data_IF_660203575687
#
_entry.id   IF_660203575687
#
_cell.length_a   1.000
_cell.length_b   1.000
_cell.length_c   1.000
_cell.angle_alpha   90.00
_cell.angle_beta   90.00
_cell.angle_gamma   90.00
#
_symmetry.space_group_name_H-M   'P 1'
#
loop_
_entity.id
_entity.type
_entity.pdbx_description
1 polymer ?
#
# COMPACT_ATOMS: atom_id res chain seq x y z
N UNK A 1 -51.91 37.77 51.72
CA UNK A 1 -50.94 38.16 51.91
C UNK A 1 -49.79 37.47 51.99
N UNK A 2 -50.46 36.01 52.80
CA UNK A 2 -49.15 34.72 53.00
C UNK A 2 -48.81 34.07 51.70
N UNK A 3 -49.84 33.79 50.99
CA UNK A 3 -50.01 33.08 49.80
C UNK A 3 -49.13 33.69 49.29
N UNK A 4 -49.30 35.08 48.66
CA UNK A 4 -48.51 35.45 47.56
C UNK A 4 -46.79 35.77 48.12
N UNK A 5 -46.46 35.94 49.29
CA UNK A 5 -45.06 35.47 50.18
C UNK A 5 -44.34 34.05 49.71
N UNK A 6 -45.28 32.79 50.04
CA UNK A 6 -45.06 31.34 49.60
C UNK A 6 -44.55 31.25 48.09
N UNK A 7 -45.44 31.96 47.29
CA UNK A 7 -45.37 31.40 45.75
C UNK A 7 -44.00 32.41 45.50
N UNK A 8 -43.65 33.43 45.99
CA UNK A 8 -42.30 33.99 45.68
C UNK A 8 -41.17 33.47 46.48
N UNK A 9 -41.38 33.15 47.59
CA UNK A 9 -40.13 32.10 47.97
C UNK A 9 -39.67 30.89 47.06
N UNK A 10 -40.59 29.50 46.43
CA UNK A 10 -40.43 28.99 45.71
C UNK A 10 -39.81 29.66 44.26
N UNK A 11 -40.11 30.95 43.77
CA UNK A 11 -39.77 31.27 42.71
C UNK A 11 -38.40 31.25 42.53
N UNK A 12 -38.03 32.26 44.23
CA UNK A 12 -36.42 32.06 44.14
C UNK A 12 -35.48 31.09 44.06
N UNK A 13 -35.52 30.12 45.03
CA UNK A 13 -35.25 28.47 45.17
C UNK A 13 -35.19 27.87 43.68
N UNK A 14 -36.65 28.21 42.79
CA UNK A 14 -36.23 27.78 41.70
C UNK A 14 -35.33 28.39 40.74
N UNK A 15 -34.81 30.07 40.68
CA UNK A 15 -33.84 30.68 40.39
C UNK A 15 -33.09 30.30 40.48
N UNK A 16 -32.52 30.20 42.01
CA UNK A 16 -31.36 30.00 42.19
C UNK A 16 -30.73 28.40 42.05
N UNK A 17 -31.58 27.15 41.92
CA UNK A 17 -31.58 25.73 41.28
C UNK A 17 -30.85 25.98 39.33
N UNK A 18 -31.77 27.03 38.96
CA UNK A 18 -31.13 27.44 37.14
C UNK A 18 -29.81 27.61 37.14
N UNK A 19 -30.00 28.85 38.55
CA UNK A 19 -28.33 29.41 38.08
C UNK A 19 -27.06 28.56 38.18
N UNK A 20 -27.48 27.65 39.30
CA UNK A 20 -26.03 26.49 39.50
C UNK A 20 -25.90 25.81 38.27
N UNK A 21 -27.26 25.44 37.59
CA UNK A 21 -27.78 24.08 37.05
C UNK A 21 -27.08 24.93 35.58
N UNK A 22 -26.63 26.35 35.53
CA UNK A 22 -26.08 27.04 33.89
C UNK A 22 -24.86 26.95 34.37
N UNK A 23 -24.22 27.56 35.24
CA UNK A 23 -22.82 27.44 36.40
C UNK A 23 -21.90 26.53 36.02
N UNK A 24 -22.84 25.29 36.32
CA UNK A 24 -22.24 23.53 36.19
C UNK A 24 -21.63 23.80 34.70
N UNK A 25 -22.90 23.55 33.74
CA UNK A 25 -22.70 23.40 32.60
C UNK A 25 -21.76 24.41 32.09
N UNK A 26 -21.75 25.76 31.74
CA UNK A 26 -21.03 26.68 31.71
C UNK A 26 -19.76 26.35 31.94
N UNK A 27 -19.26 25.74 33.16
CA UNK A 27 -18.01 24.94 33.49
C UNK A 27 -17.68 24.11 32.63
N UNK A 28 -18.75 22.94 32.32
CA UNK A 28 -18.54 21.59 32.00
C UNK A 28 -17.82 22.33 30.49
N UNK A 29 -18.71 23.08 30.21
CA UNK A 29 -18.40 23.44 28.03
C UNK A 29 -17.18 23.99 28.29
N UNK A 30 -16.68 25.10 29.39
CA UNK A 30 -15.46 25.25 29.52
C UNK A 30 -14.48 24.03 29.72
N UNK A 31 -14.28 23.13 30.28
CA UNK A 31 -13.45 22.01 30.48
C UNK A 31 -13.52 21.03 29.51
N UNK A 32 -14.89 21.00 28.48
CA UNK A 32 -14.75 20.13 26.89
C UNK A 32 -13.69 20.97 25.92
N UNK A 33 -14.22 22.42 26.38
CA UNK A 33 -13.50 23.08 25.01
C UNK A 33 -12.22 23.37 25.27
N UNK A 34 -11.68 23.59 26.43
CA UNK A 34 -10.06 23.34 26.69
C UNK A 34 -9.83 21.95 26.79
N UNK A 35 -9.87 21.20 27.21
CA UNK A 35 -9.80 19.56 26.77
C UNK A 35 -9.84 19.18 25.30
N UNK A 36 -10.26 19.66 24.88
CA UNK A 36 -10.25 19.84 23.17
C UNK A 36 -8.90 20.69 22.82
N UNK A 37 -8.57 21.73 22.94
CA UNK A 37 -7.62 22.68 22.68
C UNK A 37 -6.05 21.77 23.92
N UNK A 38 -6.42 21.42 24.91
CA UNK A 38 -5.32 20.48 24.89
C UNK A 38 -5.13 19.20 24.75
N UNK A 39 -5.94 18.72 24.10
CA UNK A 39 -6.19 17.24 23.29
C UNK A 39 -5.57 17.44 21.90
N UNK A 40 -5.39 18.90 21.29
CA UNK A 40 -5.35 19.40 19.85
C UNK A 40 -3.53 19.88 19.90
N UNK A 41 -3.78 20.43 21.40
CA UNK A 41 -1.84 21.38 21.78
C UNK A 41 -1.05 20.46 22.24
N UNK A 42 -1.65 18.95 23.52
CA UNK A 42 -0.93 18.98 24.57
C UNK A 42 0.02 17.93 24.40
N UNK A 43 0.50 17.45 23.24
CA UNK A 43 1.54 16.90 23.44
C UNK A 43 3.03 17.06 23.58
N UNK A 44 3.33 18.45 23.17
CA UNK A 44 4.80 19.41 23.71
C UNK A 44 4.43 20.40 25.34
N UNK A 45 3.43 20.29 25.86
CA UNK A 45 3.86 21.22 26.94
C UNK A 45 3.42 21.05 28.43
N UNK A 46 2.88 19.94 28.66
CA UNK A 46 2.23 19.41 29.90
C UNK A 46 3.05 18.45 30.81
N UNK A 47 4.22 17.55 30.41
CA UNK A 47 4.72 16.58 30.95
C UNK A 47 5.91 17.33 31.10
N UNK A 48 6.15 18.12 31.92
CA UNK A 48 7.75 18.62 32.34
C UNK A 48 8.08 17.71 33.77
N UNK A 49 7.55 16.69 33.84
CA UNK A 49 8.42 15.62 35.37
C UNK A 49 8.28 14.18 34.59
N UNK A 50 10.47 14.14 34.51
CA UNK A 50 10.08 12.67 34.83
C UNK A 50 9.79 11.17 34.84
N UNK A 51 9.09 11.01 33.40
CA UNK A 51 8.63 9.85 32.86
C UNK A 51 9.80 9.89 31.75
N UNK A 52 10.75 8.78 31.61
CA UNK A 52 10.99 8.82 30.28
C UNK A 52 10.12 8.21 29.50
N UNK A 53 10.10 9.23 28.29
CA UNK A 53 9.01 9.06 27.07
C UNK A 53 9.19 8.16 26.56
N UNK A 54 7.79 6.89 26.52
CA UNK A 54 7.71 5.24 26.04
C UNK A 54 7.77 5.67 24.70
N UNK A 55 8.77 5.74 23.78
CA UNK A 55 8.91 5.72 22.28
C UNK A 55 7.44 5.34 22.02
N UNK A 56 6.84 5.80 21.27
CA UNK A 56 5.22 4.89 21.26
C UNK A 56 5.83 4.13 20.49
N UNK A 57 5.50 2.73 20.45
CA UNK A 57 6.16 1.35 19.23
C UNK A 57 5.38 2.13 17.93
N UNK A 58 6.35 1.74 17.18
CA UNK A 58 5.36 1.80 15.82
C UNK A 58 4.93 0.59 15.20
N UNK A 59 3.61 0.74 15.02
CA UNK A 59 2.69 -0.27 14.72
C UNK A 59 2.77 -0.90 13.32
N UNK A 60 2.69 -2.08 14.50
CA UNK A 60 3.14 -3.33 12.62
C UNK A 60 1.60 -3.51 12.52
N UNK A 61 1.72 -3.49 10.88
CA UNK A 61 0.82 -3.52 10.06
C UNK A 61 0.43 -5.15 9.87
N UNK A 62 -0.63 -5.85 9.72
CA UNK A 62 -0.50 -7.23 9.00
C UNK A 62 -0.68 -7.60 7.81
N UNK A 63 0.49 -8.09 7.11
CA UNK A 63 0.55 -8.06 5.31
C UNK A 63 -0.70 -9.02 5.72
N UNK A 64 -1.32 -8.94 3.70
CA UNK A 64 -2.55 -9.63 3.39
C UNK A 64 -1.70 -10.06 2.41
N UNK A 65 -1.63 -11.25 1.76
CA UNK A 65 -1.36 -11.56 0.61
C UNK A 65 -3.12 -11.86 -0.62
N UNK A 66 -2.66 -10.65 -1.32
CA UNK A 66 -3.85 -11.04 -2.32
C UNK A 66 -3.13 -11.70 -3.36
N UNK A 67 -3.84 -12.54 -4.17
CA UNK A 67 -3.65 -13.45 -5.29
C UNK A 67 -4.12 -12.29 -5.98
N UNK A 68 -3.24 -12.25 -7.10
CA UNK A 68 -3.50 -11.27 -8.58
C UNK A 68 -2.93 -12.57 -9.78
N UNK A 69 -3.93 -12.86 -10.60
CA UNK A 69 -4.39 -13.85 -11.05
C UNK A 69 -3.34 -12.98 -12.34
N UNK A 70 -3.43 -11.67 -12.87
CA UNK A 70 -2.60 -10.61 -13.65
C UNK A 70 -1.49 -10.61 -13.81
N UNK A 71 -0.93 -10.50 -14.96
CA UNK A 71 0.68 -9.49 -15.25
C UNK A 71 0.61 -8.77 -16.09
N UNK A 72 1.11 -7.29 -16.14
CA UNK A 72 0.96 -6.43 -17.52
C UNK A 72 2.00 -6.16 -16.92
N UNK A 73 3.19 -5.91 -18.42
CA UNK A 73 4.24 -5.16 -18.36
C UNK A 73 4.30 -4.73 -20.00
N UNK A 74 5.11 -3.46 -20.01
CA UNK A 74 5.24 -2.80 -20.88
C UNK A 74 6.77 -3.46 -21.38
N UNK A 75 6.73 -3.47 -22.95
CA UNK A 75 7.77 -3.53 -22.99
C UNK A 75 9.04 -2.74 -23.56
N UNK A 76 9.94 -1.87 -22.68
CA UNK A 76 10.71 -1.33 -23.03
C UNK A 76 11.49 -1.18 -24.30
N UNK A 77 10.77 -0.98 -25.46
CA UNK A 77 11.27 -0.52 -26.61
C UNK A 77 11.55 1.35 -27.44
N UNK A 78 12.70 1.31 -27.29
CA UNK A 78 13.19 2.71 -27.93
C UNK A 78 12.32 3.15 -29.23
N UNK A 79 11.02 2.62 -29.70
CA UNK A 79 10.30 3.05 -30.73
C UNK A 79 9.25 2.98 -30.33
N UNK A 80 8.05 3.16 -29.26
CA UNK A 80 7.01 2.85 -28.66
C UNK A 80 6.44 4.22 -28.94
N UNK A 81 5.85 3.70 -29.91
CA UNK A 81 5.17 4.87 -30.63
C UNK A 81 3.19 4.80 -30.24
N UNK A 82 2.41 5.56 -30.74
CA UNK A 82 0.70 5.36 -30.31
C UNK A 82 0.62 3.81 -31.03
N UNK A 83 1.44 3.57 -32.43
CA UNK A 83 0.81 2.70 -32.96
C UNK A 83 1.38 1.36 -33.06
N UNK A 84 2.90 1.25 -32.29
CA UNK A 84 3.66 -0.06 -32.22
C UNK A 84 4.00 -0.06 -30.24
N UNK A 85 2.78 -0.09 -29.69
CA UNK A 85 2.83 -0.50 -28.17
C UNK A 85 3.25 -1.91 -27.86
N UNK A 86 4.30 -2.38 -27.51
CA UNK A 86 3.88 -3.80 -27.17
C UNK A 86 4.25 -3.97 -25.93
N UNK A 87 3.17 -4.33 -25.44
CA UNK A 87 3.02 -5.27 -24.04
C UNK A 87 2.66 -6.97 -23.74
N UNK A 88 3.78 -7.05 -22.87
CA UNK A 88 3.78 -8.41 -22.42
C UNK A 88 2.59 -8.66 -21.40
N UNK A 89 1.39 -9.62 -21.53
CA UNK A 89 0.52 -10.03 -20.38
C UNK A 89 0.74 -11.78 -20.61
N UNK A 90 0.13 -11.91 -19.43
CA UNK A 90 -0.21 -12.91 -18.59
C UNK A 90 -1.00 -12.98 -17.89
N UNK A 91 -2.04 -14.22 -17.71
CA UNK A 91 -3.34 -14.40 -17.11
C UNK A 91 -3.76 -16.06 -16.41
N UNK A 92 -3.65 -16.32 -15.25
CA UNK A 92 -4.07 -17.50 -14.94
C UNK A 92 -5.72 -18.18 -14.98
N UNK A 93 -6.41 -17.09 -15.66
CA UNK A 93 -7.91 -17.20 -15.27
C UNK A 93 -8.55 -16.78 -16.55
N UNK A 94 -9.43 -16.85 -16.76
CA UNK A 94 -10.38 -16.65 -17.88
C UNK A 94 -10.84 -14.91 -18.55
N UNK A 95 -10.06 -13.96 -19.35
CA UNK A 95 -10.29 -12.93 -18.91
C UNK A 95 -11.15 -11.87 -20.45
N UNK A 96 -11.99 -10.49 -20.37
CA UNK A 96 -11.45 -9.90 -21.21
C UNK A 96 -9.99 -8.32 -21.09
N UNK A 97 -9.80 -8.22 -22.01
CA UNK A 97 -9.29 -7.29 -22.18
C UNK A 97 -9.97 -5.68 -23.18
N UNK A 98 -10.23 -5.14 -22.32
CA UNK A 98 -10.30 -3.39 -22.84
C UNK A 98 -9.18 -2.38 -22.82
N UNK A 99 -9.11 -2.15 -23.97
CA UNK A 99 -8.20 -0.52 -24.02
C UNK A 99 -9.06 0.26 -24.96
N UNK A 100 -8.40 1.74 -23.75
CA UNK A 100 -9.22 2.74 -24.06
C UNK A 100 -8.25 4.15 -24.49
N UNK A 101 -8.38 5.07 -25.05
CA UNK A 101 -7.34 5.91 -25.69
C UNK A 101 -7.96 7.35 -25.12
N UNK A 102 -7.84 8.10 -24.81
CA UNK A 102 -7.96 9.12 -24.53
C UNK A 102 -8.85 9.85 -23.49
N UNK A 103 -8.44 8.68 -21.99
CA UNK A 103 -9.43 9.03 -20.74
C UNK A 103 -9.41 9.47 -20.06
N UNK A 104 -10.90 10.36 -19.84
CA UNK A 104 -10.66 11.28 -19.20
C UNK A 104 -10.30 11.24 -17.74
N UNK A 105 -9.09 11.45 -16.85
CA UNK A 105 -8.28 11.28 -15.22
C UNK A 105 -9.95 11.32 -14.34
N UNK A 106 -10.58 12.24 -14.45
CA UNK A 106 -11.31 12.74 -13.07
C UNK A 106 -12.39 11.42 -13.11
N UNK A 107 -13.18 11.38 -14.67
CA UNK A 107 -14.63 9.92 -15.15
C UNK A 107 -13.98 9.03 -14.96
N UNK A 108 -12.56 8.48 -15.00
CA UNK A 108 -11.87 7.12 -15.10
C UNK A 108 -11.72 6.98 -13.13
N UNK A 109 -11.64 7.75 -12.71
CA UNK A 109 -11.29 7.73 -11.15
C UNK A 109 -12.59 7.55 -10.47
N UNK A 110 -13.92 8.16 -11.07
CA UNK A 110 -15.17 7.81 -10.76
C UNK A 110 -15.88 6.94 -10.66
N UNK A 111 -15.23 6.21 -12.14
CA UNK A 111 -16.12 4.91 -12.76
C UNK A 111 -15.59 3.90 -11.74
N UNK A 112 -13.81 3.83 -11.59
CA UNK A 112 -13.32 3.00 -10.96
C UNK A 112 -13.74 2.61 -9.05
N UNK A 113 -14.19 3.56 -8.46
CA UNK A 113 -14.98 3.96 -7.30
C UNK A 113 -16.23 3.42 -6.93
N UNK A 114 -17.00 3.16 -8.30
CA UNK A 114 -18.44 1.80 -8.02
C UNK A 114 -17.92 0.52 -7.93
N UNK A 115 -18.74 0.32 -7.32
CA UNK A 115 -19.12 -1.18 -6.76
C UNK A 115 -19.07 -2.29 -8.53
N UNK A 116 -18.79 -3.28 -7.73
CA UNK A 116 -17.95 -4.24 -8.86
C UNK A 116 -19.37 -4.53 -9.70
N UNK A 117 -20.38 -4.69 -9.27
CA UNK A 117 -21.48 -5.29 -10.36
C UNK A 117 -22.00 -4.14 -11.03
N UNK A 118 -22.10 -2.90 -10.95
CA UNK A 118 -22.19 -2.04 -11.58
C UNK A 118 -21.04 -1.70 -12.78
N UNK A 119 -19.82 -1.83 -12.72
CA UNK A 119 -18.87 -2.72 -13.93
C UNK A 119 -18.78 -3.51 -14.42
N UNK A 120 -19.29 -4.48 -13.96
CA UNK A 120 -19.48 -5.89 -14.70
C UNK A 120 -21.04 -5.72 -15.50
N UNK A 121 -21.68 -4.99 -15.17
CA UNK A 121 -22.57 -4.73 -15.78
C UNK A 121 -22.18 -3.63 -16.93
N UNK A 122 -21.78 -2.57 -16.91
CA UNK A 122 -20.96 -1.52 -17.80
C UNK A 122 -20.18 -2.93 -19.05
N UNK A 123 -19.88 -3.89 -18.29
CA UNK A 123 -18.86 -4.86 -19.28
C UNK A 123 -20.00 -5.41 -20.06
N UNK A 124 -20.63 -6.07 -20.09
CA UNK A 124 -21.75 -6.86 -20.48
C UNK A 124 -22.21 -6.00 -21.17
N UNK A 125 -22.75 -5.06 -21.08
CA UNK A 125 -23.93 -3.60 -22.03
C UNK A 125 -22.69 -3.38 -22.69
N UNK A 126 -21.36 -3.35 -22.40
CA UNK A 126 -20.34 -2.82 -23.78
C UNK A 126 -20.35 -1.35 -23.80
N UNK A 127 -20.83 -0.57 -22.31
CA UNK A 127 -21.00 0.80 -21.59
C UNK A 127 -19.40 1.33 -21.38
N UNK A 128 -19.11 0.19 -21.03
CA UNK A 128 -17.62 0.29 -20.27
C UNK A 128 -16.96 1.80 -21.15
N UNK A 129 -16.92 2.53 -19.87
CA UNK A 129 -16.38 4.05 -20.34
C UNK A 129 -16.98 5.05 -21.28
N UNK A 130 -18.30 4.25 -21.67
CA UNK A 130 -18.95 5.21 -23.18
C UNK A 130 -19.17 6.67 -22.84
N UNK A 131 -18.33 7.38 -23.56
CA UNK A 131 -18.41 9.21 -23.43
C UNK A 131 -17.47 9.67 -22.53
N UNK A 132 -16.11 8.71 -22.03
CA UNK A 132 -15.46 9.92 -21.16
C UNK A 132 -14.23 8.54 -22.34
N UNK A 133 -14.05 8.25 -22.78
CA UNK A 133 -13.08 7.80 -23.86
C UNK A 133 -13.29 8.53 -25.24
N UNK A 134 -11.69 9.03 -26.38
CA UNK A 134 -11.59 9.40 -27.28
C UNK A 134 -12.27 8.33 -28.04
N UNK A 135 -11.49 7.11 -28.06
CA UNK A 135 -11.49 6.22 -28.89
C UNK A 135 -11.39 4.86 -28.08
N UNK A 136 -12.33 4.20 -28.62
CA UNK A 136 -12.13 2.64 -28.39
C UNK A 136 -11.03 1.50 -29.03
N UNK A 137 -10.63 0.92 -28.13
CA UNK A 137 -9.43 0.59 -28.74
C UNK A 137 -9.52 -1.37 -28.76
N UNK A 138 -8.62 -2.01 -28.81
CA UNK A 138 -9.05 -3.14 -29.36
C UNK A 138 -9.38 -4.29 -27.49
N UNK A 139 -10.38 -4.82 -27.94
CA UNK A 139 -11.01 -6.26 -27.08
C UNK A 139 -10.98 -7.13 -28.02
N UNK A 140 -10.79 -8.05 -26.62
CA UNK A 140 -10.01 -9.31 -26.57
C UNK A 140 -10.85 -9.89 -26.20
N UNK A 141 -10.65 -11.08 -26.02
CA UNK A 141 -11.31 -12.27 -24.79
C UNK A 141 -10.17 -13.74 -25.16
N UNK A 142 -9.73 -13.61 -23.75
CA UNK A 142 -8.55 -14.72 -23.77
C UNK A 142 -8.49 -15.71 -22.70
N UNK A 143 -8.15 -17.25 -22.84
CA UNK A 143 -8.21 -18.12 -21.93
C UNK A 143 -7.16 -18.01 -20.81
N UNK A 144 -6.64 -18.66 -20.12
CA UNK A 144 -5.50 -18.80 -19.12
C UNK A 144 -4.15 -19.32 -20.19
N UNK A 145 -3.08 -18.12 -20.34
CA UNK A 145 -1.79 -18.32 -20.46
C UNK A 145 -0.40 -18.14 -19.79
N UNK A 146 0.63 -18.19 -20.57
CA UNK A 146 1.94 -17.70 -19.85
C UNK A 146 2.15 -16.10 -20.54
N UNK A 147 3.32 -15.59 -20.81
CA UNK A 147 3.78 -14.45 -21.31
C UNK A 147 3.19 -14.69 -22.55
N UNK A 148 2.40 -13.79 -23.02
CA UNK A 148 2.29 -13.13 -24.36
C UNK A 148 2.33 -12.02 -24.94
N UNK A 149 3.18 -11.42 -25.96
CA UNK A 149 3.31 -10.01 -26.37
C UNK A 149 1.91 -9.70 -27.03
N UNK A 150 1.03 -8.44 -27.06
CA UNK A 150 0.20 -7.98 -27.60
C UNK A 150 0.94 -6.51 -27.75
N UNK A 151 0.83 -6.50 -29.42
CA UNK A 151 0.92 -5.12 -29.92
C UNK A 151 -0.94 -4.27 -29.74
N UNK A 152 -0.84 -3.15 -29.28
CA UNK A 152 -1.47 -2.02 -29.04
C UNK A 152 -1.03 -1.21 -30.25
N UNK A 153 -2.24 -0.61 -31.10
CA UNK A 153 -2.24 0.74 -31.76
C UNK A 153 -3.32 1.24 -31.72
N UNK A 154 -3.00 2.43 -31.84
CA UNK A 154 -4.65 3.45 -32.10
C UNK A 154 -4.96 3.47 -33.39
N UNK A 155 -6.36 2.90 -33.07
CA UNK A 155 -7.68 3.05 -34.38
C UNK A 155 -7.23 4.24 -35.54
N UNK A 156 -7.08 5.79 -34.86
CA UNK A 156 -7.55 6.56 -35.38
C UNK A 156 -6.70 7.79 -35.07
N UNK A 157 -4.96 7.99 -35.29
CA UNK A 157 -4.23 9.21 -34.68
C UNK A 157 -4.48 10.24 -35.04
N UNK A 158 -5.54 10.93 -35.84
CA UNK A 158 -5.94 12.33 -35.80
C UNK A 158 -6.84 12.75 -34.97
N UNK A 159 -7.84 12.31 -34.28
CA UNK A 159 -8.69 12.21 -33.17
C UNK A 159 -8.35 12.02 -31.82
N UNK A 160 -6.81 12.10 -31.74
CA UNK A 160 -6.85 12.05 -30.14
C UNK A 160 -6.03 13.01 -29.94
N UNK A 161 -7.07 14.03 -29.03
CA UNK A 161 -6.65 15.12 -28.53
C UNK A 161 -6.29 14.88 -27.06
N UNK A 162 -5.09 15.57 -26.32
CA UNK A 162 -4.84 14.49 -25.01
C UNK A 162 -4.03 16.51 -24.46
N UNK A 163 -4.88 17.73 -25.23
CA UNK A 163 -4.40 18.79 -24.72
C UNK A 163 -3.11 18.99 -24.25
N UNK A 164 -3.10 20.03 -24.00
CA UNK A 164 -1.44 20.90 -23.38
C UNK A 164 -1.23 20.21 -22.18
N UNK A 165 -0.46 20.53 -21.41
CA UNK A 165 -0.17 20.05 -20.05
C UNK A 165 -0.64 21.41 -18.77
N UNK A 166 -0.76 20.90 -17.68
CA UNK A 166 -1.30 19.93 -17.14
C UNK A 166 -2.64 18.88 -17.65
N UNK A 167 -2.25 17.57 -18.16
CA UNK A 167 -2.84 16.88 -19.17
C UNK A 167 -4.49 16.53 -18.40
N UNK A 168 -5.32 16.40 -18.50
CA UNK A 168 -6.90 16.10 -18.30
C UNK A 168 -7.33 14.65 -18.89
N UNK A 169 -6.45 13.69 -20.13
CA UNK A 169 -6.74 12.77 -19.98
C UNK A 169 -5.45 11.94 -20.40
N UNK A 170 -5.60 10.70 -19.64
CA UNK A 170 -4.54 9.46 -19.93
C UNK A 170 -4.22 9.21 -21.70
N UNK A 171 -3.50 8.42 -21.89
CA UNK A 171 -3.72 8.34 -23.72
C UNK A 171 -4.03 7.25 -23.53
N UNK A 172 -3.61 5.83 -22.64
CA UNK A 172 -3.75 5.00 -22.60
C UNK A 172 -4.76 4.30 -21.20
N UNK A 173 -5.22 4.08 -21.01
CA UNK A 173 -5.95 2.75 -20.16
C UNK A 173 -6.42 1.36 -21.02
N UNK A 174 -5.71 -0.08 -19.76
CA UNK A 174 -6.08 -1.27 -19.89
C UNK A 174 -7.19 -1.61 -19.01
N UNK A 175 -8.24 -2.16 -18.79
CA UNK A 175 -8.75 -3.16 -18.33
C UNK A 175 -8.85 -4.37 -18.53
N UNK A 176 -8.22 -5.32 -17.40
CA UNK A 176 -8.27 -7.05 -17.64
C UNK A 176 -9.33 -7.56 -16.71
N UNK A 177 -9.80 -8.09 -17.26
CA UNK A 177 -11.25 -8.33 -16.31
C UNK A 177 -11.66 -10.00 -16.43
N UNK A 178 -11.62 -10.28 -15.24
CA UNK A 178 -12.02 -11.85 -15.13
C UNK A 178 -13.09 -11.74 -15.77
N UNK A 179 -13.06 -13.06 -16.39
CA UNK A 179 -14.28 -13.37 -17.51
C UNK A 179 -14.87 -14.88 -17.07
N UNK A 180 -14.76 -14.81 -15.57
CA UNK A 180 -15.96 -16.49 -14.59
C UNK A 180 -16.64 -16.55 -15.16
N UNK A 181 -17.39 -17.69 -15.14
CA UNK A 181 -18.81 -17.93 -14.57
C UNK A 181 -19.68 -17.67 -13.18
N UNK A 182 -18.54 -17.96 -12.32
CA UNK A 182 -19.28 -18.05 -11.37
C UNK A 182 -18.80 -17.25 -10.42
N UNK A 183 -19.45 -16.69 -9.25
CA UNK A 183 -19.19 -15.80 -8.08
C UNK A 183 -18.44 -16.12 -7.45
N UNK A 184 -17.33 -14.75 -7.98
CA UNK A 184 -16.11 -14.71 -7.13
C UNK A 184 -16.13 -14.79 -5.78
N UNK A 185 -15.43 -15.24 -4.98
CA UNK A 185 -15.16 -15.06 -3.51
C UNK A 185 -14.95 -13.45 -3.13
N UNK A 186 -15.30 -12.85 -1.73
CA UNK A 186 -15.06 -11.27 -1.80
C UNK A 186 -13.72 -10.51 -2.03
N UNK A 187 -13.09 -11.96 -1.70
CA UNK A 187 -11.37 -11.10 -1.37
C UNK A 187 -10.60 -11.39 -3.29
N UNK A 188 -11.04 -12.24 -3.28
CA UNK A 188 -10.34 -12.20 -5.27
C UNK A 188 -10.56 -10.91 -6.36
N UNK A 189 -9.52 -11.03 -6.45
CA UNK A 189 -8.96 -9.83 -7.53
C UNK A 189 -10.10 -10.26 -8.84
N UNK A 190 -10.60 -9.20 -9.65
CA UNK A 190 -11.78 -9.00 -9.95
C UNK A 190 -11.20 -8.40 -11.50
N UNK A 191 -10.54 -7.51 -11.38
CA UNK A 191 -10.20 -6.80 -12.42
C UNK A 191 -8.51 -5.88 -12.24
N UNK A 192 -7.95 -5.79 -13.12
CA UNK A 192 -6.55 -4.69 -13.21
C UNK A 192 -6.66 -4.01 -14.24
N UNK A 193 -6.61 -2.74 -14.00
CA UNK A 193 -6.39 -1.63 -14.45
C UNK A 193 -5.28 -0.52 -14.92
N UNK A 194 -4.78 -0.92 -16.29
CA UNK A 194 -3.02 -0.31 -15.75
C UNK A 194 -3.56 1.29 -16.73
N UNK A 195 -3.25 2.29 -15.99
CA UNK A 195 -3.14 3.53 -16.39
C UNK A 195 -1.46 3.70 -17.05
N UNK A 196 -1.24 3.91 -18.91
CA UNK A 196 -0.27 3.91 -19.70
C UNK A 196 0.15 4.98 -20.09
N UNK A 197 1.75 5.68 -19.53
CA UNK A 197 1.90 7.29 -20.45
C UNK A 197 2.51 6.75 -21.68
N UNK A 198 2.30 7.45 -22.48
CA UNK A 198 3.23 6.60 -24.15
C UNK A 198 4.04 8.79 -24.48
N UNK A 199 5.04 8.35 -24.45
CA UNK A 199 5.97 9.43 -24.60
C UNK A 199 5.42 10.54 -25.89
N UNK A 200 5.58 11.32 -26.57
CA UNK A 200 5.16 11.99 -27.30
C UNK A 200 5.56 13.70 -27.54
N UNK A 201 5.34 14.09 -28.52
CA UNK A 201 6.25 15.87 -28.34
C UNK A 201 6.21 16.42 -27.55
N UNK A 202 4.92 16.77 -26.75
CA UNK A 202 4.45 17.53 -25.61
C UNK A 202 4.90 17.26 -24.55
N UNK A 203 4.81 15.97 -24.18
CA UNK A 203 5.20 15.26 -22.75
C UNK A 203 5.66 14.06 -23.64
N UNK A 204 7.62 14.80 -23.34
CA UNK A 204 9.01 13.99 -22.92
C UNK A 204 9.04 13.17 -22.29
N UNK A 205 8.41 12.59 -21.61
CA UNK A 205 8.57 11.64 -20.52
C UNK A 205 7.97 10.56 -21.07
N UNK A 206 9.12 9.05 -20.55
CA UNK A 206 9.72 8.05 -20.95
C UNK A 206 7.94 7.39 -21.00
N UNK A 207 7.80 6.31 -22.24
CA UNK A 207 6.46 5.52 -22.01
C UNK A 207 6.65 4.49 -20.87
N UNK A 208 5.35 4.54 -19.95
CA UNK A 208 5.75 3.91 -18.62
C UNK A 208 4.48 3.69 -17.48
N UNK A 209 4.30 2.76 -16.99
CA UNK A 209 2.89 2.47 -16.58
C UNK A 209 2.84 3.86 -15.27
N UNK A 210 1.89 4.00 -15.19
CA UNK A 210 1.60 5.55 -14.61
C UNK A 210 1.13 4.82 -12.87
N UNK A 211 0.04 4.12 -13.26
CA UNK A 211 -0.39 3.41 -11.77
C UNK A 211 -1.00 2.19 -12.61
N UNK A 212 -1.04 1.21 -11.57
CA UNK A 212 -2.33 0.21 -11.86
C UNK A 212 -3.34 -0.26 -10.56
N UNK A 213 -4.84 -0.37 -11.16
CA UNK A 213 -5.50 -0.70 -10.09
C UNK A 213 -5.84 -1.96 -9.75
N UNK A 214 -5.85 -2.71 -8.96
CA UNK A 214 -6.46 -3.46 -8.33
C UNK A 214 -8.16 -3.41 -7.80
N UNK A 215 -8.76 -3.87 -8.61
CA UNK A 215 -10.22 -4.24 -8.31
C UNK A 215 -10.60 -5.70 -7.50
N UNK A 216 -10.86 -5.83 -6.44
CA UNK A 216 -11.46 -7.06 -5.91
C UNK A 216 -13.14 -7.08 -6.24
N UNK A 217 -13.59 -8.27 -5.59
CA UNK A 217 -15.41 -8.66 -5.78
C UNK A 217 -15.98 -7.66 -4.63
N UNK A 218 -15.37 -7.78 -3.49
CA UNK A 218 -16.12 -6.66 -2.19
C UNK A 218 -16.17 -5.41 -3.25
N UNK A 219 -15.93 -4.76 -4.13
CA UNK A 219 -15.80 -3.61 -4.09
C UNK A 219 -14.84 -2.62 -4.14
N UNK A 220 -13.38 -3.26 -3.36
CA UNK A 220 -12.47 -2.64 -2.86
C UNK A 220 -11.20 -2.26 -3.99
N UNK A 221 -11.16 -1.16 -3.97
CA UNK A 221 -10.04 -0.42 -4.87
C UNK A 221 -8.45 -0.26 -4.55
N UNK A 222 -7.72 -0.61 -4.58
CA UNK A 222 -6.44 -0.47 -4.20
C UNK A 222 -5.15 -0.20 -5.49
N UNK A 223 -4.43 0.62 -5.12
CA UNK A 223 -3.15 1.38 -6.21
C UNK A 223 -2.01 0.34 -5.74
N UNK A 224 -2.06 -0.51 -6.63
CA UNK A 224 -0.53 -1.51 -6.14
C UNK A 224 0.98 0.08 -6.74
N UNK A 225 1.62 -0.46 -5.24
CA UNK A 225 2.84 0.25 -5.67
C UNK A 225 3.72 -0.66 -5.16
N UNK A 226 5.52 -0.82 -5.66
CA UNK A 226 6.24 -1.02 -5.61
C UNK A 226 6.42 -0.79 -4.54
N UNK A 227 7.29 -1.70 -3.88
CA UNK A 227 8.69 -1.26 -2.46
C UNK A 227 9.98 -1.61 -3.29
N UNK A 228 10.14 -0.23 -2.59
CA UNK A 228 11.65 -0.12 -3.20
C UNK A 228 13.10 -0.82 -2.29
N UNK A 229 13.33 -1.91 -2.73
CA UNK A 229 14.84 -2.51 -2.00
C UNK A 229 16.24 -1.49 -2.04
N UNK A 230 16.86 -2.05 -1.04
CA UNK A 230 17.89 -1.26 -1.12
C UNK A 230 19.04 -1.30 -2.45
N UNK A 231 19.17 -2.78 -2.45
CA UNK A 231 20.16 -2.88 -3.32
C UNK A 231 19.64 -3.59 -4.83
N UNK A 232 18.43 -3.30 -5.38
CA UNK A 232 18.12 -2.91 -6.76
C UNK A 232 17.43 -4.11 -7.93
N UNK A 233 17.29 -5.33 -6.91
CA UNK A 233 16.97 -6.55 -6.99
C UNK A 233 15.69 -6.83 -6.90
N UNK A 234 14.64 -6.51 -7.63
CA UNK A 234 13.18 -7.07 -7.17
C UNK A 234 12.99 -8.47 -7.04
N UNK A 235 12.69 -9.05 -6.28
CA UNK A 235 12.52 -10.45 -5.09
C UNK A 235 11.53 -11.16 -6.65
N UNK A 236 12.59 -11.97 -7.42
CA UNK A 236 12.30 -12.77 -8.23
C UNK A 236 11.86 -13.93 -7.18
N UNK A 237 10.40 -14.41 -7.45
CA UNK A 237 9.62 -15.39 -6.33
C UNK A 237 10.03 -16.46 -7.46
N UNK A 238 10.98 -17.02 -7.81
CA UNK A 238 11.66 -18.39 -8.19
C UNK A 238 11.89 -19.38 -7.15
N UNK A 239 11.13 -19.77 -6.90
CA UNK A 239 10.76 -21.32 -6.33
C UNK A 239 11.91 -22.40 -6.97
N UNK A 240 13.16 -22.10 -7.17
CA UNK A 240 13.86 -23.90 -8.09
C UNK A 240 15.68 -23.72 -7.48
N UNK A 241 16.05 -24.45 -6.80
CA UNK A 241 17.09 -24.70 -6.31
C UNK A 241 18.42 -24.13 -7.11
N UNK A 242 19.39 -23.58 -7.14
CA UNK A 242 20.53 -23.32 -8.07
C UNK A 242 21.40 -24.73 -8.17
N UNK A 243 20.72 -25.64 -9.63
CA UNK A 243 22.06 -26.34 -10.03
C UNK A 243 23.25 -25.80 -10.01
N UNK A 244 24.80 -26.32 -9.61
CA UNK A 244 25.88 -25.47 -9.66
C UNK A 244 26.85 -25.95 -10.92
N UNK A 245 26.95 -25.28 -12.01
CA UNK A 245 27.87 -25.54 -13.26
C UNK A 245 28.62 -24.27 -13.30
N UNK A 246 29.77 -23.73 -12.91
CA UNK A 246 30.95 -23.36 -12.74
C UNK A 246 32.05 -23.49 -13.98
N UNK A 247 32.09 -23.83 -15.06
CA UNK A 247 33.11 -23.71 -16.00
C UNK A 247 33.96 -21.98 -15.81
N UNK A 248 34.90 -21.76 -15.11
CA UNK A 248 35.76 -20.94 -15.12
C UNK A 248 37.50 -21.30 -15.34
N UNK A 249 37.89 -21.59 -15.85
CA UNK A 249 39.46 -22.05 -16.15
C UNK A 249 40.49 -21.25 -15.39
N UNK A 250 41.49 -21.99 -14.59
CA UNK A 250 43.01 -21.22 -14.16
C UNK A 250 43.94 -22.47 -14.38
N UNK A 251 44.76 -22.16 -15.43
CA UNK A 251 45.54 -23.01 -15.68
C UNK A 251 46.88 -22.75 -14.26
N UNK A 252 47.45 -23.85 -14.38
CA UNK A 252 49.03 -24.58 -13.66
C UNK A 252 49.10 -23.87 -11.96
N UNK A 253 49.95 -24.66 -11.24
CA UNK A 253 50.10 -25.69 -10.99
C UNK A 253 51.10 -26.20 -9.19
N UNK A 254 50.71 -27.61 -8.79
CA UNK A 254 51.57 -27.81 -7.79
C UNK A 254 51.51 -27.14 -6.50
N UNK A 255 51.16 -27.62 -5.29
CA UNK A 255 52.11 -28.20 -4.17
C UNK A 255 50.56 -29.02 -3.30
N UNK A 256 51.69 -29.75 -2.41
CA UNK A 256 50.58 -31.58 -1.59
C UNK A 256 50.10 -30.30 0.00
N UNK A 257 49.41 -30.99 0.53
CA UNK A 257 48.98 -31.39 1.83
C UNK A 257 48.53 -30.70 3.23
N UNK A 258 47.68 -31.41 3.50
CA UNK A 258 47.52 -31.53 5.24
C UNK A 258 46.82 -30.64 6.00
N UNK A 259 45.61 -30.91 6.31
CA UNK A 259 45.03 -30.51 7.48
C UNK A 259 44.75 -29.60 8.87
N UNK A 260 43.87 -28.74 8.69
CA UNK A 260 43.28 -28.38 10.22
C UNK A 260 42.13 -27.40 9.76
N UNK A 261 40.70 -27.47 10.60
CA UNK A 261 39.51 -26.71 10.43
C UNK A 261 39.89 -25.78 11.70
N UNK A 262 40.27 -24.30 11.43
CA UNK A 262 40.34 -23.36 12.37
C UNK A 262 39.28 -22.27 11.62
N UNK A 263 38.79 -21.67 11.68
CA UNK A 263 38.06 -20.24 11.45
C UNK A 263 37.62 -19.90 9.73
N UNK A 264 36.15 -19.22 10.30
CA UNK A 264 35.49 -17.91 9.86
C UNK A 264 35.90 -17.67 8.58
N UNK A 265 35.19 -18.24 7.22
CA UNK A 265 34.77 -17.26 6.43
C UNK A 265 33.39 -17.48 5.41
N UNK A 266 32.93 -16.02 5.02
CA UNK A 266 31.75 -16.63 4.85
C UNK A 266 31.07 -16.68 3.45
N UNK A 267 30.58 -18.50 3.75
CA UNK A 267 30.29 -18.79 2.39
C UNK A 267 29.23 -18.14 1.74
N UNK A 268 29.75 -17.60 1.03
CA UNK A 268 28.67 -17.28 -0.47
C UNK A 268 27.74 -18.20 -1.20
N UNK A 269 26.42 -17.58 -0.54
CA UNK A 269 25.39 -18.22 -1.45
C UNK A 269 24.39 -16.75 -1.15
N UNK A 270 24.21 -16.91 -2.73
CA UNK A 270 23.72 -15.57 -3.03
C UNK A 270 23.19 -14.40 -2.59
N UNK A 271 23.23 -13.73 -3.74
CA UNK A 271 23.35 -12.13 -3.22
C UNK A 271 21.82 -11.81 -2.08
N UNK A 272 21.86 -12.20 -1.28
CA UNK A 272 20.98 -12.08 0.00
C UNK A 272 21.01 -10.22 0.07
N UNK A 273 19.71 -9.68 0.22
CA UNK A 273 19.69 -8.04 0.28
C UNK A 273 20.13 -8.46 2.19
N UNK A 274 20.61 -7.40 2.13
CA UNK A 274 21.29 -6.90 3.59
C UNK A 274 20.62 -5.80 4.01
N UNK A 275 20.61 -5.94 5.31
CA UNK A 275 20.06 -4.47 6.13
C UNK A 275 21.56 -3.04 5.89
N UNK A 276 21.08 -2.22 5.21
CA UNK A 276 21.86 -1.08 5.06
C UNK A 276 22.43 -0.94 6.70
N UNK A 277 22.41 -0.82 7.33
CA UNK A 277 22.68 -0.37 8.85
C UNK A 277 23.25 -1.48 9.51
N UNK A 278 23.17 -2.49 9.56
CA UNK A 278 24.06 -3.91 9.91
C UNK A 278 25.59 -4.31 9.19
N UNK A 279 24.48 -4.15 7.82
CA UNK A 279 25.15 -4.69 6.31
C UNK A 279 25.58 -6.04 6.94
N UNK A 280 24.45 -7.06 7.99
CA UNK A 280 24.84 -8.41 8.29
C UNK A 280 23.77 -9.34 8.38
N UNK A 281 22.69 -8.70 8.72
CA UNK A 281 21.30 -9.49 8.79
C UNK A 281 20.35 -9.16 7.62
N UNK A 282 19.74 -10.03 7.25
CA UNK A 282 18.93 -9.66 5.50
C UNK A 282 17.64 -8.66 5.93
N UNK A 283 17.43 -8.20 4.74
CA UNK A 283 15.88 -6.99 5.25
C UNK A 283 14.71 -7.74 5.61
N UNK A 284 14.03 -7.40 6.21
CA UNK A 284 12.58 -7.93 6.69
C UNK A 284 11.94 -7.22 6.97
N UNK A 285 11.94 -5.94 7.22
CA UNK A 285 10.80 -4.53 7.36
C UNK A 285 10.73 -4.10 6.29
N UNK A 286 9.70 -3.50 6.18
CA UNK A 286 9.38 -2.40 5.01
C UNK A 286 8.53 -1.34 6.05
N UNK A 287 9.08 -0.13 5.26
CA UNK A 287 9.21 0.79 6.33
C UNK A 287 7.53 1.52 5.35
N UNK A 288 6.71 2.50 6.36
CA UNK A 288 5.48 3.01 5.96
C UNK A 288 5.69 4.52 6.21
N UNK A 289 5.40 5.26 5.62
CA UNK A 289 4.79 5.43 4.11
C UNK A 289 5.85 5.18 2.89
N UNK A 290 7.11 5.22 3.46
CA UNK A 290 7.56 5.26 2.35
C UNK A 290 8.56 4.37 1.41
N UNK A 291 7.44 2.95 2.00
CA UNK A 291 8.07 2.11 1.00
C UNK A 291 9.20 1.52 0.79
N UNK A 292 10.14 2.00 1.65
CA UNK A 292 11.47 1.15 1.39
C UNK A 292 11.77 -0.33 2.04
N UNK A 293 12.30 -1.53 1.68
CA UNK A 293 12.59 -1.84 2.48
C UNK A 293 14.29 -2.13 2.65
N UNK A 294 14.83 -1.76 3.85
CA UNK A 294 16.41 -1.31 3.83
C UNK A 294 16.26 -1.85 5.44
N UNK A 295 15.94 -2.34 6.02
CA UNK A 295 16.42 -2.63 7.65
C UNK A 295 16.09 -4.20 8.14
N UNK A 296 16.93 -4.34 8.61
CA UNK A 296 16.41 -5.96 9.34
C UNK A 296 15.67 -5.59 10.76
N UNK A 297 14.94 -6.79 11.37
CA UNK A 297 14.10 -6.34 12.78
C UNK A 297 14.93 -5.86 13.79
N UNK A 298 16.55 -6.35 13.86
CA UNK A 298 17.53 -6.20 15.40
C UNK A 298 17.54 -4.30 14.81
N UNK A 299 17.83 -3.79 13.66
CA UNK A 299 18.03 -2.77 13.73
C UNK A 299 16.92 -1.60 13.68
N UNK A 300 15.68 -2.33 13.55
CA UNK A 300 14.66 -1.59 13.35
C UNK A 300 14.22 -1.06 14.61
N UNK A 301 14.08 -1.26 15.38
CA UNK A 301 14.32 -0.82 17.07
C UNK A 301 15.08 0.10 17.54
N UNK A 302 15.76 0.58 16.72
CA UNK A 302 16.40 1.67 16.78
C UNK A 302 16.32 2.74 16.17
N UNK A 303 15.20 2.77 15.63
CA UNK A 303 15.21 3.74 13.98
C UNK A 303 13.39 4.37 14.25
N UNK A 304 13.74 5.77 14.56
CA UNK A 304 12.37 6.39 13.90
C UNK A 304 12.26 6.62 12.43
N UNK A 305 13.56 7.29 12.03
CA UNK A 305 13.49 7.54 10.58
C UNK A 305 14.07 6.30 9.38
N UNK A 306 13.19 6.22 8.33
CA UNK A 306 14.07 5.56 6.75
C UNK A 306 15.43 6.22 6.68
N UNK A 307 16.50 5.35 6.97
CA UNK A 307 17.44 5.26 6.38
C UNK A 307 18.09 5.67 5.11
N UNK A 308 17.16 5.44 4.00
CA UNK A 308 17.47 5.87 2.59
C UNK A 308 16.80 7.26 2.05
N UNK A 309 15.84 7.53 3.06
CA UNK A 309 14.54 9.19 2.68
C UNK A 309 14.72 9.48 3.62
N UNK A 310 15.16 9.57 4.82
CA UNK A 310 14.77 10.12 6.03
C UNK A 310 13.47 10.28 6.66
N UNK A 311 12.41 9.95 5.79
CA UNK A 311 10.92 10.02 6.28
C UNK A 311 10.66 9.12 7.25
N UNK A 312 10.46 10.15 8.16
CA UNK A 312 9.31 9.51 9.70
C UNK A 312 8.75 8.04 9.22
N UNK A 313 8.98 6.91 10.10
CA UNK A 313 8.25 5.85 10.19
C UNK A 313 7.06 5.72 11.06
N UNK A 314 5.71 5.46 10.31
CA UNK A 314 4.83 5.44 10.82
C UNK A 314 4.33 4.51 11.33
N UNK A 315 4.58 3.34 10.43
CA UNK A 315 3.97 1.87 10.61
C UNK A 315 5.30 1.43 9.72
N UNK A 316 5.06 -0.16 10.04
CA UNK A 316 5.93 -1.30 9.33
C UNK A 316 5.22 -2.17 8.92
N UNK A 317 5.46 -3.65 8.06
CA UNK A 317 5.21 -4.58 8.09
C UNK A 317 6.12 -5.65 7.70
N UNK A 318 6.43 -6.33 7.61
CA UNK A 318 7.34 -7.94 7.76
C UNK A 318 7.25 -8.49 6.57
N UNK A 319 8.43 -8.57 5.97
CA UNK A 319 8.12 -9.43 4.15
C UNK A 319 8.87 -10.75 4.45
N UNK A 320 9.46 -10.74 5.46
CA UNK A 320 10.31 -12.52 5.97
C UNK A 320 10.04 -12.60 7.51
N UNK A 321 10.28 -13.77 7.92
CA UNK A 321 9.77 -14.23 8.87
C UNK A 321 11.15 -14.04 9.26
N UNK A 322 11.52 -13.94 11.18
CA UNK A 322 12.91 -13.42 12.22
C UNK A 322 13.58 -14.69 12.24
N UNK A 323 13.83 -15.67 11.42
CA UNK A 323 14.22 -17.30 11.44
C UNK A 323 15.61 -17.39 11.51
N UNK A 324 15.91 -16.22 10.76
CA UNK A 324 17.54 -15.46 11.17
C UNK A 324 18.21 -15.17 12.36
N UNK A 325 17.03 -14.52 13.19
CA UNK A 325 17.45 -13.58 14.71
C UNK A 325 18.18 -15.22 15.75
N UNK A 326 19.11 -14.79 16.35
CA UNK A 326 19.44 -15.26 17.57
C UNK A 326 18.33 -15.42 18.15
N UNK A 327 18.17 -16.19 19.53
CA UNK A 327 16.95 -16.80 20.09
C UNK A 327 16.66 -15.98 21.18
N UNK A 328 18.08 -14.98 21.44
CA UNK A 328 18.10 -14.40 22.56
C UNK A 328 17.79 -12.42 21.74
N UNK A 329 17.39 -12.44 20.79
CA UNK A 329 16.84 -10.92 20.29
C UNK A 329 15.80 -11.20 20.06
N UNK A 330 15.16 -12.32 19.63
CA UNK A 330 13.39 -12.87 19.20
C UNK A 330 12.61 -12.03 20.99
N UNK A 331 13.68 -12.35 21.49
CA UNK A 331 12.38 -11.97 23.00
C UNK A 331 12.34 -10.63 23.24
N UNK A 332 13.31 -9.92 22.68
CA UNK A 332 13.64 -8.33 22.76
C UNK A 332 12.42 -7.25 22.24
N UNK A 333 11.81 -8.06 21.48
CA UNK A 333 10.55 -7.77 20.42
C UNK A 333 9.34 -7.89 21.55
N UNK A 334 9.29 -8.61 21.73
CA UNK A 334 7.95 -9.18 22.47
C UNK A 334 7.50 -8.95 24.27
N UNK A 335 9.07 -8.86 24.74
CA UNK A 335 8.87 -8.79 26.22
C UNK A 335 8.81 -6.95 26.84
N UNK A 336 7.92 -6.35 25.98
CA UNK A 336 7.34 -4.75 26.56
C UNK A 336 6.26 -4.47 26.97
N UNK A 337 5.10 -5.29 26.66
CA UNK A 337 3.45 -5.61 27.14
C UNK A 337 3.65 -5.52 28.86
N UNK A 338 3.36 -4.81 29.74
CA UNK A 338 2.74 -4.82 30.73
C UNK A 338 1.86 -5.18 30.35
N UNK A 339 1.21 -6.16 31.61
CA UNK A 339 0.20 -6.90 31.51
C UNK A 339 -1.35 -5.82 31.18
N UNK A 340 -0.94 -4.74 32.10
CA UNK A 340 -2.20 -3.67 31.91
C UNK A 340 -2.44 -2.57 30.75
N UNK A 341 -1.29 -3.09 29.91
CA UNK A 341 -1.50 -2.27 29.03
C UNK A 341 -2.29 -2.75 27.32
N UNK A 342 -2.08 -4.15 27.78
CA UNK A 342 -2.55 -5.37 26.73
C UNK A 342 -4.06 -5.16 27.18
N UNK A 343 -4.46 -5.18 28.75
CA UNK A 343 -6.02 -4.90 29.05
C UNK A 343 -7.03 -3.97 28.76
N UNK A 344 -5.83 -2.48 28.53
CA UNK A 344 -6.54 -1.52 28.27
C UNK A 344 -6.43 -1.25 26.71
N UNK A 345 -5.91 -1.49 25.82
CA UNK A 345 -5.62 -1.70 24.25
C UNK A 345 -6.86 -2.53 24.14
N UNK A 346 -7.05 -3.77 24.70
CA UNK A 346 -8.61 -4.57 24.69
C UNK A 346 -9.46 -4.07 25.26
N UNK A 347 -9.66 -3.43 25.64
CA UNK A 347 -11.27 -2.55 26.19
C UNK A 347 -11.50 -1.20 24.97
N UNK A 348 -10.39 -0.66 24.64
CA UNK A 348 -10.46 0.34 23.64
C UNK A 348 -10.47 0.09 22.36
N UNK A 349 -10.47 -1.38 21.82
CA UNK A 349 -11.10 -1.82 20.61
C UNK A 349 -12.56 -1.98 21.04
N UNK A 350 -13.03 -3.05 21.71
CA UNK A 350 -14.09 -3.33 22.26
C UNK A 350 -15.15 -2.21 22.00
N UNK A 351 -14.75 -1.31 22.89
CA UNK A 351 -15.19 0.15 23.24
C UNK A 351 -15.60 0.86 21.71
N UNK A 352 -14.43 1.20 20.82
CA UNK A 352 -14.52 1.48 19.41
C UNK A 352 -15.64 0.37 18.09
N UNK A 353 -15.48 -1.17 18.42
CA UNK A 353 -16.66 -2.06 17.78
C UNK A 353 -17.94 -1.48 18.52
N UNK A 354 -17.93 -1.53 19.67
CA UNK A 354 -19.42 -1.47 20.53
C UNK A 354 -19.91 0.31 20.34
N UNK A 355 -19.52 0.70 19.89
CA UNK A 355 -19.09 2.37 19.11
C UNK A 355 -19.68 2.67 17.85
N UNK A 356 -19.26 1.54 17.02
CA UNK A 356 -19.89 1.84 15.88
C UNK A 356 -18.51 2.64 14.92
N UNK A 357 -17.72 2.95 15.80
CA UNK A 357 -16.52 3.72 14.40
C UNK A 357 -16.13 3.37 13.62
N UNK A 358 -16.13 2.86 12.27
CA UNK A 358 -15.38 2.44 11.48
C UNK A 358 -15.22 2.80 10.54
#
# INVERSE_FOLDING_TARGET
MSTMLVSVAELSNIFSVLAVLICFCAMVLFILRNMVVFRLHGDEFVFGGGVHPVQPQIPQMKMMKVHIPFTFKIQESSKSSYNDLQCTLSSQVNYTLHSFWGVSIRELHLFLWRPWGAIQTAVRQKSLLSGYCQQQGITLQKGPHGDKTITMQLPSPDSLDLGTPPRLCYPLVIFLIRDDTETPHPDETVALINVVHIKDSVCTLPTSILAQYLKQANGQLSCLKPLYLANGNPLGYDDEPPSVFCEAGLNSEADKEAATPTAWGPTCTSQEQLCVVCQYFPLSRALLPCRHTCVCASCFGKLDRCPMCRSPIRSFFCIRKEDYLPVEARSSSDAKSVPLHRWLLQWNDRLTDFLGFH
#
